data_IF_994863131549
#
_entry.id   IF_994863131549
#
_cell.length_a   1.000
_cell.length_b   1.000
_cell.length_c   1.000
_cell.angle_alpha   90.00
_cell.angle_beta   90.00
_cell.angle_gamma   90.00
#
_symmetry.space_group_name_H-M   'P 1'
#
loop_
_entity.id
_entity.type
_entity.pdbx_description
1 polymer ?
#
# COMPACT_ATOMS: atom_id res chain seq x y z
N UNK A 1 15.99 5.13 -3.96
CA UNK A 1 14.68 5.10 -5.62
C UNK A 1 13.64 4.58 -5.48
N UNK A 2 12.88 5.39 -5.94
CA UNK A 2 11.37 4.63 -5.95
C UNK A 2 10.81 4.90 -7.42
N UNK A 3 10.13 3.93 -8.00
CA UNK A 3 9.56 4.22 -9.38
C UNK A 3 8.47 5.22 -9.04
N UNK A 4 8.60 5.99 -10.36
CA UNK A 4 7.03 6.93 -10.62
C UNK A 4 6.89 6.88 -12.17
N UNK A 5 5.36 6.41 -12.38
CA UNK A 5 4.76 6.12 -13.43
C UNK A 5 4.26 7.04 -13.90
N UNK A 6 3.68 7.30 -15.08
CA UNK A 6 2.41 7.64 -16.22
C UNK A 6 2.29 6.66 -16.91
N UNK A 7 0.75 6.86 -16.97
CA UNK A 7 -0.22 5.99 -18.52
C UNK A 7 -0.26 7.22 -19.31
N UNK A 8 -0.29 6.69 -20.56
CA UNK A 8 -0.84 7.46 -21.99
C UNK A 8 -1.28 6.78 -22.48
N UNK A 9 -1.65 7.07 -23.42
CA UNK A 9 -2.18 6.38 -24.81
C UNK A 9 -1.60 7.08 -25.83
N UNK A 10 -0.36 5.96 -26.83
CA UNK A 10 0.17 6.58 -27.92
C UNK A 10 -0.73 7.34 -28.87
N UNK A 11 -0.32 8.54 -29.14
CA UNK A 11 -1.26 9.74 -30.41
C UNK A 11 -1.14 8.75 -31.53
N UNK A 12 -2.47 9.48 -32.30
CA UNK A 12 -2.00 8.56 -33.43
C UNK A 12 -1.38 9.06 -34.31
N UNK A 13 -0.20 10.21 -34.57
CA UNK A 13 0.71 10.48 -35.33
C UNK A 13 1.78 10.33 -34.82
N UNK A 14 1.88 9.17 -33.44
CA UNK A 14 3.35 8.02 -33.27
C UNK A 14 4.15 9.29 -32.81
N UNK A 15 3.60 10.53 -32.27
CA UNK A 15 4.92 11.59 -31.93
C UNK A 15 4.41 11.56 -30.29
N UNK A 16 5.16 11.83 -29.31
CA UNK A 16 5.33 12.67 -28.04
C UNK A 16 6.33 12.85 -27.21
N UNK A 17 6.10 13.46 -26.33
CA UNK A 17 7.44 14.11 -25.57
C UNK A 17 7.30 13.28 -23.86
N UNK A 18 8.16 13.01 -23.80
CA UNK A 18 8.43 12.91 -22.22
C UNK A 18 9.51 13.57 -21.72
N UNK A 19 8.66 14.83 -20.56
CA UNK A 19 10.04 15.18 -19.47
C UNK A 19 10.19 14.68 -17.79
N UNK A 20 11.28 15.15 -17.65
CA UNK A 20 11.53 15.00 -16.31
C UNK A 20 11.80 16.39 -15.88
N UNK A 21 11.62 16.91 -14.93
CA UNK A 21 11.88 17.97 -14.54
C UNK A 21 11.48 18.06 -12.77
N UNK A 22 12.52 18.99 -12.39
CA UNK A 22 12.03 19.73 -10.94
C UNK A 22 11.53 20.93 -11.24
N UNK A 23 11.10 20.96 -9.72
CA UNK A 23 10.00 22.24 -9.32
C UNK A 23 11.11 23.47 -9.40
N UNK A 24 10.51 24.33 -10.49
CA UNK A 24 11.31 25.59 -10.18
C UNK A 24 11.90 26.13 -8.81
N UNK A 25 12.73 27.00 -8.62
CA UNK A 25 13.40 27.69 -7.52
C UNK A 25 13.10 26.57 -5.96
N UNK A 26 12.97 25.86 -6.58
CA UNK A 26 14.02 24.48 -5.33
C UNK A 26 14.99 24.56 -5.28
N UNK A 27 15.79 24.09 -3.92
CA UNK A 27 17.40 23.61 -3.67
C UNK A 27 17.72 22.00 -4.04
N UNK A 28 16.34 21.26 -3.96
CA UNK A 28 16.20 20.25 -4.11
C UNK A 28 16.97 19.21 -4.95
N UNK A 29 17.54 18.17 -4.45
CA UNK A 29 18.56 17.50 -5.89
C UNK A 29 17.31 16.03 -6.22
N UNK A 30 16.80 16.47 -7.32
CA UNK A 30 16.16 14.93 -7.90
C UNK A 30 16.79 14.24 -9.09
N UNK A 31 16.78 13.30 -8.66
CA UNK A 31 17.67 12.23 -9.56
C UNK A 31 16.72 11.06 -9.88
N UNK A 32 17.06 10.96 -11.37
CA UNK A 32 16.16 9.96 -12.02
C UNK A 32 17.29 8.66 -12.99
N UNK A 33 16.61 7.73 -12.63
CA UNK A 33 17.72 6.99 -13.89
C UNK A 33 16.89 5.69 -14.54
N UNK A 34 16.92 5.20 -15.39
CA UNK A 34 16.11 3.81 -16.00
C UNK A 34 14.66 4.12 -16.49
N UNK A 35 14.69 5.45 -17.46
CA UNK A 35 13.26 5.54 -18.27
C UNK A 35 13.28 4.24 -18.74
N UNK A 36 11.83 3.82 -18.91
CA UNK A 36 11.53 2.23 -19.41
C UNK A 36 10.17 2.34 -19.58
N UNK A 37 9.94 2.44 -20.97
CA UNK A 37 8.15 2.66 -22.09
C UNK A 37 8.20 0.95 -22.52
N UNK A 38 6.74 0.78 -22.06
CA UNK A 38 6.33 -0.68 -21.90
C UNK A 38 4.41 -0.22 -21.84
N UNK A 39 4.81 -1.39 -23.04
CA UNK A 39 2.72 -1.58 -23.42
C UNK A 39 2.18 -1.89 -22.18
N UNK A 40 1.16 -1.61 -21.58
CA UNK A 40 0.31 -2.10 -20.63
C UNK A 40 -1.12 -1.21 -21.06
N UNK A 41 -1.75 -1.94 -20.48
CA UNK A 41 -3.09 -1.38 -20.20
C UNK A 41 -4.15 -1.79 -18.47
N UNK A 42 -3.23 -0.85 -17.66
CA UNK A 42 -3.43 -1.16 -16.15
C UNK A 42 -5.13 -0.67 -16.01
N UNK A 43 -5.94 -1.05 -15.24
CA UNK A 43 -7.33 -1.10 -14.69
C UNK A 43 -7.19 0.37 -14.32
N UNK A 44 -8.47 0.90 -15.05
CA UNK A 44 -9.12 2.30 -14.17
C UNK A 44 -10.99 1.71 -13.55
N UNK A 45 -10.89 3.12 -12.54
CA UNK A 45 -12.19 2.88 -12.47
C UNK A 45 -12.77 4.27 -11.74
N UNK A 46 -14.14 5.00 -12.93
CA UNK A 46 -14.32 6.09 -12.43
C UNK A 46 -15.15 6.43 -11.22
N UNK A 47 -14.80 7.61 -10.94
CA UNK A 47 -14.65 8.40 -9.60
C UNK A 47 -13.55 8.05 -8.66
N UNK A 48 -12.54 7.27 -8.71
CA UNK A 48 -11.32 6.54 -7.79
C UNK A 48 -9.97 7.39 -8.07
N UNK A 49 -9.29 7.61 -7.15
CA UNK A 49 -8.23 8.32 -7.29
C UNK A 49 -7.03 7.61 -7.50
N UNK A 50 -7.10 6.03 -7.14
CA UNK A 50 -6.97 5.07 -7.52
C UNK A 50 -7.85 3.71 -7.82
N UNK A 51 -7.19 2.59 -8.46
CA UNK A 51 -7.90 1.39 -8.85
C UNK A 51 -6.69 0.30 -8.93
N UNK A 52 -6.80 -0.22 -8.37
CA UNK A 52 -5.80 -1.66 -9.09
C UNK A 52 -6.31 -2.86 -8.83
N UNK A 53 -6.52 -3.67 -10.19
CA UNK A 53 -6.76 -5.05 -9.72
C UNK A 53 -6.21 -6.20 -10.21
N UNK A 54 -4.64 -5.62 -9.80
CA UNK A 54 -3.58 -6.52 -10.41
C UNK A 54 -2.94 -7.32 -11.70
N UNK A 55 -4.41 -7.13 -12.60
CA UNK A 55 -3.87 -7.86 -13.92
C UNK A 55 -3.25 -7.50 -14.93
N UNK A 56 -2.80 -6.14 -14.53
CA UNK A 56 -2.16 -5.58 -15.56
C UNK A 56 -1.05 -4.45 -14.90
N UNK A 57 -0.43 -5.44 -13.80
CA UNK A 57 1.06 -4.96 -13.35
C UNK A 57 2.47 -5.49 -14.43
N UNK A 58 2.36 -4.05 -14.85
CA UNK A 58 4.01 -3.89 -15.62
C UNK A 58 5.45 -4.56 -14.67
N UNK A 59 5.55 -3.99 -13.75
CA UNK A 59 6.46 -4.50 -12.74
C UNK A 59 6.30 -3.92 -11.42
N UNK A 60 6.21 -4.41 -9.97
CA UNK A 60 6.38 -4.04 -8.76
C UNK A 60 4.89 -5.07 -8.41
N UNK A 61 4.12 -3.45 -7.42
CA UNK A 61 2.91 -4.35 -6.62
C UNK A 61 1.96 -3.26 -6.76
N UNK A 62 1.77 -2.87 -8.03
CA UNK A 62 0.84 -1.98 -8.58
C UNK A 62 1.16 -0.58 -7.77
N UNK A 63 0.20 0.15 -6.79
CA UNK A 63 0.27 1.76 -6.34
C UNK A 63 1.26 1.18 -4.99
N UNK A 64 1.76 -0.12 -4.79
CA UNK A 64 2.39 -0.31 -3.48
C UNK A 64 3.87 0.12 -3.99
N UNK A 65 4.68 0.58 -2.69
CA UNK A 65 6.15 0.52 -2.36
C UNK A 65 6.27 -0.52 -1.56
N UNK A 66 7.34 -1.36 -1.73
CA UNK A 66 8.09 -2.22 -0.33
C UNK A 66 8.56 -0.63 0.63
N UNK A 67 8.09 -1.63 1.80
CA UNK A 67 8.50 -0.75 3.20
C UNK A 67 9.56 -1.31 4.17
N UNK A 68 9.61 -1.18 5.47
CA UNK A 68 10.93 -1.63 5.84
C UNK A 68 10.88 -3.08 6.59
N UNK A 69 9.71 -4.33 6.11
CA UNK A 69 9.86 -5.24 6.52
C UNK A 69 11.23 -6.19 6.28
N UNK A 70 11.65 -6.90 6.85
CA UNK A 70 13.02 -7.74 6.95
C UNK A 70 14.31 -6.63 6.21
N UNK A 71 14.28 -5.17 6.33
CA UNK A 71 15.00 -3.87 5.73
C UNK A 71 15.15 -4.13 4.24
N UNK A 72 16.54 -4.72 3.78
CA UNK A 72 16.90 -4.41 2.17
C UNK A 72 17.43 -6.03 1.94
N UNK A 73 15.84 -6.58 1.59
CA UNK A 73 15.70 -8.12 1.13
C UNK A 73 15.23 -8.41 -0.14
N UNK A 74 15.21 -9.62 -0.37
CA UNK A 74 14.33 -10.29 -1.31
C UNK A 74 12.97 -10.55 -0.82
N UNK A 75 12.17 -9.54 -1.34
CA UNK A 75 10.93 -9.72 -0.10
C UNK A 75 10.51 -10.54 -0.78
N UNK A 76 8.84 -11.15 0.35
CA UNK A 76 8.27 -12.03 0.13
C UNK A 76 6.60 -12.22 -0.39
N UNK A 77 6.88 -10.60 -0.85
CA UNK A 77 5.95 -10.36 -1.43
C UNK A 77 5.89 -10.20 -2.66
N UNK A 78 4.78 -10.78 -4.12
CA UNK A 78 4.66 -10.64 -5.10
C UNK A 78 3.26 -10.84 -5.82
N UNK A 79 3.11 -10.64 -6.92
CA UNK A 79 2.09 -10.83 -7.75
C UNK A 79 1.51 -12.10 -8.03
N UNK A 80 0.68 -13.22 -7.05
CA UNK A 80 0.58 -13.97 -7.13
C UNK A 80 -0.34 -14.66 -9.29
N UNK A 81 0.19 -15.35 -9.44
CA UNK A 81 -1.03 -16.41 -10.48
C UNK A 81 -1.41 -17.60 -10.26
N UNK A 82 -2.86 -17.34 -10.62
CA UNK A 82 -3.70 -18.03 -11.05
C UNK A 82 -2.96 -20.04 -11.92
N UNK A 83 -3.36 -20.48 -11.07
CA UNK A 83 -3.54 -22.42 -11.54
C UNK A 83 -3.96 -22.58 -10.92
N UNK A 84 -5.35 -23.39 -10.78
CA UNK A 84 -6.37 -24.27 -9.76
C UNK A 84 -6.12 -25.36 -10.23
N UNK A 85 -6.04 -26.67 -9.07
CA UNK A 85 -6.40 -25.69 -7.52
C UNK A 85 -5.35 -26.26 -6.92
N UNK A 86 -4.10 -25.89 -7.30
CA UNK A 86 -2.96 -25.36 -6.36
C UNK A 86 -2.72 -24.23 -6.12
N UNK A 87 -2.83 -23.46 -6.60
CA UNK A 87 -2.61 -22.07 -6.12
C UNK A 87 -3.80 -21.63 -5.02
N UNK A 88 -5.09 -22.53 -5.11
CA UNK A 88 -6.49 -22.14 -4.16
C UNK A 88 -6.20 -22.79 -3.07
N UNK A 89 -7.43 -22.84 -2.14
CA UNK A 89 -7.78 -23.17 -0.54
C UNK A 89 -8.06 -24.67 -0.96
N UNK A 90 -7.47 -25.30 0.44
CA UNK A 90 -7.87 -26.95 0.40
C UNK A 90 -7.27 -27.65 -0.87
N UNK A 91 -6.43 -27.02 -1.71
CA UNK A 91 -5.12 -28.23 -2.13
C UNK A 91 -4.19 -28.07 -1.14
N UNK A 92 -4.13 -29.07 -1.02
CA UNK A 92 -2.89 -29.36 -0.36
C UNK A 92 -3.02 -29.12 1.42
N UNK A 93 -4.02 -29.01 1.94
CA UNK A 93 -4.58 -28.13 3.21
C UNK A 93 -4.37 -26.56 3.41
N UNK A 94 -3.70 -25.73 2.11
CA UNK A 94 -3.37 -24.97 1.71
C UNK A 94 -4.74 -24.19 2.72
N UNK A 95 -4.45 -22.46 3.26
CA UNK A 95 -5.31 -21.79 4.23
C UNK A 95 -6.54 -20.89 3.25
N UNK A 96 -5.50 -20.23 1.97
CA UNK A 96 -6.45 -19.45 1.61
C UNK A 96 -5.79 -19.33 0.19
N UNK A 97 -6.88 -18.55 -0.88
CA UNK A 97 -6.16 -18.58 -2.31
C UNK A 97 -5.09 -17.68 -2.26
N UNK A 98 -4.34 -17.71 -3.76
CA UNK A 98 -3.43 -17.00 -3.96
C UNK A 98 -4.14 -16.02 -4.69
N UNK A 99 -5.00 -15.95 -5.22
CA UNK A 99 -5.51 -14.93 -5.91
C UNK A 99 -6.86 -15.72 -6.14
N UNK A 100 -7.42 -13.85 -6.17
CA UNK A 100 -8.97 -13.67 -5.21
C UNK A 100 -10.41 -13.65 -6.27
N UNK A 101 -9.34 -12.90 -7.30
CA UNK A 101 -10.16 -12.08 -8.49
C UNK A 101 -9.68 -12.48 -9.96
N UNK A 102 -9.82 -12.61 -11.13
CA UNK A 102 -9.31 -12.49 -12.45
C UNK A 102 -7.96 -14.05 -12.07
N UNK A 103 -7.03 -13.14 -12.78
CA UNK A 103 -6.07 -14.20 -12.72
C UNK A 103 -4.70 -13.91 -11.59
N UNK A 104 -4.57 -13.03 -11.00
CA UNK A 104 -3.73 -12.45 -10.43
C UNK A 104 -4.46 -11.66 -8.97
N UNK A 105 -3.30 -11.59 -7.75
CA UNK A 105 -3.53 -11.18 -6.97
C UNK A 105 -2.06 -10.17 -6.77
N UNK A 106 -2.35 -9.49 -5.89
CA UNK A 106 -1.02 -9.19 -4.55
C UNK A 106 -0.76 -9.92 -3.27
N UNK A 107 0.44 -11.03 -3.37
CA UNK A 107 0.24 -11.53 -2.11
C UNK A 107 1.25 -11.64 -1.04
N UNK A 108 1.40 -11.50 -0.07
CA UNK A 108 2.26 -11.08 0.73
C UNK A 108 2.67 -12.78 1.62
N UNK A 109 3.93 -13.80 1.70
CA UNK A 109 3.47 -14.85 1.69
C UNK A 109 4.68 -14.90 2.85
N UNK A 110 4.15 -15.52 4.12
CA UNK A 110 4.97 -15.39 5.42
C UNK A 110 6.06 -14.13 5.35
N UNK A 111 5.53 -12.69 5.46
CA UNK A 111 6.57 -11.72 5.26
C UNK A 111 7.21 -11.53 6.49
N UNK A 112 8.13 -10.72 6.46
CA UNK A 112 8.95 -10.36 7.82
C UNK A 112 8.41 -9.25 8.43
N UNK A 113 8.33 -9.34 9.96
CA UNK A 113 7.77 -7.90 10.76
C UNK A 113 8.99 -6.85 10.14
N UNK A 114 7.44 -5.96 10.38
CA UNK A 114 7.60 -4.65 10.13
C UNK A 114 6.22 -3.96 9.01
N UNK A 115 6.91 -3.05 8.07
CA UNK A 115 5.57 -2.08 6.90
C UNK A 115 6.24 -3.32 6.02
N UNK A 116 5.30 -3.86 5.79
CA UNK A 116 4.98 -4.92 3.94
C UNK A 116 5.49 -3.76 2.96
N UNK A 117 4.61 -2.98 2.93
CA UNK A 117 4.15 -2.49 1.83
C UNK A 117 3.22 -0.93 2.07
N UNK A 118 3.62 -0.11 1.43
CA UNK A 118 2.67 1.32 1.32
C UNK A 118 2.22 1.78 0.40
N UNK A 119 1.68 2.55 -0.06
CA UNK A 119 1.25 4.10 -0.90
C UNK A 119 1.78 4.62 -0.45
N UNK A 120 2.28 5.84 -1.87
CA UNK A 120 3.02 6.61 -1.85
C UNK A 120 2.34 8.08 -2.44
N UNK A 121 2.40 9.27 -2.67
CA UNK A 121 1.85 10.67 -2.69
C UNK A 121 1.12 10.21 -4.31
N UNK A 122 2.40 10.05 -4.92
CA UNK A 122 2.61 9.94 -6.52
C UNK A 122 2.10 8.56 -6.83
N UNK A 123 1.73 7.23 -6.08
CA UNK A 123 0.75 6.02 -6.54
C UNK A 123 -0.70 6.51 -5.94
N UNK A 124 -1.48 6.76 -5.15
CA UNK A 124 -2.41 7.65 -4.42
C UNK A 124 -2.83 8.71 -4.06
N UNK A 125 -2.33 9.77 -4.94
CA UNK A 125 -2.49 11.60 -4.50
C UNK A 125 -3.86 11.56 -3.28
N UNK A 126 -3.68 11.66 -2.27
CA UNK A 126 -4.42 12.41 -1.44
C UNK A 126 -4.34 13.72 -0.97
N UNK A 127 -4.98 14.45 -1.16
CA UNK A 127 -5.28 15.81 -0.79
C UNK A 127 -5.31 16.12 0.65
N UNK A 128 -4.26 17.14 1.38
CA UNK A 128 -4.99 17.81 2.31
C UNK A 128 -6.08 18.26 2.93
N UNK A 129 -6.58 17.95 4.14
CA UNK A 129 -7.79 18.42 4.45
C UNK A 129 -8.89 17.56 4.38
N UNK A 130 -8.54 16.36 2.61
CA UNK A 130 -10.01 15.41 2.12
C UNK A 130 -10.27 14.11 3.17
N UNK A 131 -10.99 13.43 3.01
CA UNK A 131 -11.49 12.14 3.12
C UNK A 131 -11.31 11.21 2.25
N UNK A 132 -10.80 9.79 1.97
CA UNK A 132 -10.64 8.76 1.36
C UNK A 132 -11.32 7.71 1.95
N UNK A 133 -12.22 6.99 1.14
CA UNK A 133 -12.17 5.66 1.10
C UNK A 133 -11.56 4.40 0.95
N UNK A 134 -10.62 3.91 1.31
CA UNK A 134 -9.76 2.55 1.33
C UNK A 134 -10.72 1.51 0.80
N UNK A 135 -11.06 0.58 0.17
CA UNK A 135 -11.66 -1.13 -0.09
C UNK A 135 -11.01 -1.68 -0.59
N UNK A 136 -10.73 -2.89 -0.28
CA UNK A 136 -10.04 -3.80 -1.17
C UNK A 136 -10.67 -5.40 -0.69
N UNK A 137 -10.66 -6.52 -1.54
CA UNK A 137 -10.84 -8.00 -1.30
C UNK A 137 -9.60 -8.59 -0.51
N UNK A 138 -10.08 -9.40 0.17
CA UNK A 138 -9.17 -10.27 0.97
C UNK A 138 -9.27 -10.98 1.65
N UNK A 139 -8.10 -12.31 1.85
CA UNK A 139 -7.79 -13.46 2.65
C UNK A 139 -6.72 -13.03 3.60
N UNK A 140 -6.85 -13.13 4.83
CA UNK A 140 -5.91 -13.29 5.46
C UNK A 140 -5.62 -14.47 6.56
N UNK A 141 -4.87 -15.76 6.27
CA UNK A 141 -4.38 -16.82 6.92
C UNK A 141 -4.25 -17.39 8.62
N UNK A 142 -4.25 -15.94 9.02
CA UNK A 142 -4.37 -16.18 11.01
C UNK A 142 -4.41 -14.34 11.13
N UNK A 143 -5.58 -14.57 12.61
CA UNK A 143 -5.45 -13.25 13.17
C UNK A 143 -4.33 -12.94 13.54
N UNK A 144 -4.17 -11.63 13.87
CA UNK A 144 -3.04 -11.00 14.90
C UNK A 144 -2.12 -11.25 13.87
N UNK A 145 -1.85 -11.81 12.90
CA UNK A 145 -0.26 -11.50 11.85
C UNK A 145 -0.34 -10.27 10.86
N UNK A 146 -1.29 -9.66 11.12
CA UNK A 146 -1.29 -8.52 9.69
C UNK A 146 -2.11 -7.13 10.57
N UNK A 147 -1.92 -6.06 10.10
CA UNK A 147 -2.72 -4.65 10.33
C UNK A 147 -2.34 -4.34 9.13
N UNK A 148 -3.76 -3.61 8.89
CA UNK A 148 -3.97 -2.42 7.74
C UNK A 148 -3.19 -0.97 8.44
N UNK A 149 -2.61 -0.19 7.66
CA UNK A 149 -1.84 0.72 8.81
C UNK A 149 -2.21 1.91 8.00
N UNK A 150 -2.34 3.46 8.84
CA UNK A 150 -2.23 4.60 8.00
C UNK A 150 -1.36 5.82 8.87
N UNK A 151 -0.61 6.13 7.82
CA UNK A 151 0.14 7.70 8.10
C UNK A 151 0.32 8.19 7.42
N UNK A 152 1.22 9.54 7.56
CA UNK A 152 2.00 10.36 7.03
C UNK A 152 3.69 10.63 6.97
N UNK A 153 4.27 10.92 6.18
CA UNK A 153 5.53 11.66 5.91
C UNK A 153 5.74 13.02 6.02
N UNK A 154 6.31 13.62 6.83
CA UNK A 154 6.87 14.85 6.96
C UNK A 154 8.74 14.89 7.01
N UNK A 155 8.95 15.94 6.10
CA UNK A 155 10.05 16.62 6.20
C UNK A 155 9.79 17.83 6.56
N UNK A 156 10.85 17.67 7.98
CA UNK A 156 10.83 18.84 8.72
C UNK A 156 12.56 19.40 8.84
N UNK A 157 13.08 19.88 9.01
CA UNK A 157 14.71 20.52 9.40
C UNK A 157 15.54 19.52 8.38
N UNK A 158 15.35 19.46 7.18
CA UNK A 158 15.67 18.29 6.64
C UNK A 158 15.87 16.89 6.89
N UNK A 159 15.01 16.49 7.72
CA UNK A 159 14.79 15.67 8.45
C UNK A 159 13.83 14.63 7.92
N UNK A 160 13.99 13.31 7.03
CA UNK A 160 12.41 12.95 6.65
C UNK A 160 11.89 11.83 7.97
N UNK A 161 10.64 12.02 8.48
CA UNK A 161 10.32 11.37 9.23
C UNK A 161 8.69 10.77 9.10
N UNK A 162 8.51 9.46 9.32
CA UNK A 162 7.13 8.40 9.09
C UNK A 162 6.46 8.27 10.34
N UNK A 163 5.29 8.96 10.33
CA UNK A 163 4.38 8.87 11.91
C UNK A 163 3.02 7.49 11.09
N UNK A 164 3.09 6.60 11.82
CA UNK A 164 1.48 5.71 11.61
C UNK A 164 0.60 6.28 12.24
N UNK A 165 -0.26 7.06 12.23
CA UNK A 165 -1.63 7.60 13.21
C UNK A 165 -2.86 6.07 13.66
N UNK A 166 -2.32 4.87 12.55
CA UNK A 166 -3.27 4.45 13.05
C UNK A 166 -3.20 2.87 12.68
N UNK A 167 -3.53 1.30 13.07
CA UNK A 167 -2.92 0.09 12.71
C UNK A 167 -4.54 -0.46 13.33
N UNK A 168 -4.99 -0.81 11.80
CA UNK A 168 -6.28 -1.61 11.90
C UNK A 168 -6.06 -2.92 11.51
N UNK A 169 -6.46 -4.15 13.10
CA UNK A 169 -6.15 -5.13 12.88
C UNK A 169 -6.43 -6.07 11.99
N UNK A 170 -6.50 -7.19 11.27
CA UNK A 170 -6.35 -7.85 9.66
C UNK A 170 -6.98 -9.15 10.91
N UNK A 171 -8.23 -9.69 11.02
CA UNK A 171 -8.44 -11.07 11.30
C UNK A 171 -8.44 -11.86 10.47
N UNK A 172 -8.08 -13.42 10.91
CA UNK A 172 -8.43 -14.49 10.29
C UNK A 172 -9.15 -14.43 9.31
N UNK A 173 -9.22 -14.62 8.19
CA UNK A 173 -10.48 -14.69 6.86
C UNK A 173 -10.03 -15.50 5.82
N UNK A 174 -10.27 -16.76 5.45
CA UNK A 174 -10.25 -18.25 5.11
C UNK A 174 -10.84 -18.06 3.65
N UNK A 175 -11.87 -17.06 3.24
CA UNK A 175 -12.52 -17.39 2.26
C UNK A 175 -12.98 -15.62 1.98
N UNK A 176 -12.69 -15.14 0.85
CA UNK A 176 -12.52 -13.84 0.20
C UNK A 176 -13.90 -12.84 1.48
N UNK A 177 -12.85 -11.64 2.12
CA UNK A 177 -13.77 -10.50 2.76
C UNK A 177 -13.46 -9.49 2.01
N UNK A 178 -14.28 -8.18 2.42
CA UNK A 178 -14.06 -7.00 2.39
C UNK A 178 -13.79 -6.31 3.26
N UNK A 179 -12.49 -5.09 3.16
CA UNK A 179 -11.70 -4.22 3.88
C UNK A 179 -12.33 -3.43 3.26
N UNK A 180 -13.19 -2.34 4.39
CA UNK A 180 -13.11 -1.00 3.88
C UNK A 180 -13.33 -0.13 4.98
N UNK A 181 -12.15 1.19 4.81
CA UNK A 181 -11.82 2.11 5.55
C UNK A 181 -11.92 3.75 5.08
N UNK A 182 -12.37 4.47 6.41
CA UNK A 182 -12.65 6.01 5.67
C UNK A 182 -11.01 6.67 6.39
N UNK A 183 -9.96 7.58 6.24
CA UNK A 183 -8.97 8.41 6.72
C UNK A 183 -9.27 9.06 6.25
N UNK A 184 -8.61 10.85 7.12
CA UNK A 184 -8.71 11.91 6.64
C UNK A 184 -7.38 12.51 6.50
N UNK A 185 -6.78 12.63 5.08
CA UNK A 185 -5.08 12.78 4.65
C UNK A 185 -5.37 14.56 5.33
N UNK A 186 -3.98 14.43 5.72
CA UNK A 186 -3.35 15.67 6.14
C UNK A 186 -2.18 15.19 6.89
N UNK A 187 -1.73 16.09 7.48
CA UNK A 187 -0.12 16.31 8.43
C UNK A 187 0.97 15.73 7.54
N UNK A 188 1.11 15.88 5.69
CA UNK A 188 1.60 15.48 5.20
C UNK A 188 1.53 14.85 4.05
N UNK A 189 2.66 14.22 3.80
CA UNK A 189 2.63 12.85 3.12
C UNK A 189 1.66 11.57 3.19
N UNK A 190 0.00 11.80 3.10
CA UNK A 190 -0.91 10.46 3.80
C UNK A 190 -0.26 9.40 2.69
N UNK A 191 -0.14 8.20 3.88
CA UNK A 191 -0.08 6.95 2.97
C UNK A 191 -0.74 5.77 3.62
N UNK A 192 -0.91 4.83 2.96
CA UNK A 192 -1.64 3.24 3.58
C UNK A 192 -0.99 2.06 3.04
N UNK A 193 -1.09 1.23 3.99
CA UNK A 193 -0.37 -0.08 3.42
C UNK A 193 -0.47 -1.35 4.61
N UNK A 194 -0.09 -2.47 4.12
CA UNK A 194 0.03 -3.67 4.92
C UNK A 194 1.67 -3.54 5.95
N UNK A 195 1.24 -4.32 7.33
CA UNK A 195 2.38 -4.17 8.67
C UNK A 195 2.05 -5.54 9.19
N UNK A 196 3.56 -6.32 9.32
CA UNK A 196 3.39 -7.97 9.52
C UNK A 196 3.91 -7.73 10.90
N UNK A 197 2.95 -8.05 12.00
CA UNK A 197 3.44 -7.97 13.72
C UNK A 197 4.51 -8.78 14.03
N UNK A 198 4.84 -8.41 14.62
CA UNK A 198 5.96 -9.52 15.59
C UNK A 198 4.69 -10.87 16.33
N UNK A 199 5.70 -11.88 16.39
CA UNK A 199 4.86 -12.73 16.39
C UNK A 199 3.87 -13.84 16.26
N UNK A 200 3.60 -13.32 14.63
CA UNK A 200 2.51 -13.92 13.86
C UNK A 200 3.20 -15.26 13.37
N UNK A 201 2.18 -15.92 13.24
CA UNK A 201 2.40 -17.74 13.42
C UNK A 201 2.61 -18.06 11.96
N UNK A 202 3.58 -19.03 12.17
CA UNK A 202 4.32 -19.88 10.63
C UNK A 202 2.80 -19.84 10.15
N UNK A 203 3.45 -19.78 8.28
CA UNK A 203 2.63 -20.00 7.47
C UNK A 203 1.64 -18.50 7.39
N UNK A 204 2.03 -17.66 8.02
CA UNK A 204 0.88 -16.47 7.88
C UNK A 204 1.02 -15.64 6.77
N UNK A 205 0.08 -15.97 5.36
CA UNK A 205 0.05 -15.48 4.54
C UNK A 205 -1.12 -14.15 4.59
N UNK A 206 -0.83 -12.72 3.79
CA UNK A 206 -2.32 -12.18 3.08
C UNK A 206 -2.29 -11.96 1.71
N UNK A 207 -3.46 -12.03 1.20
CA UNK A 207 -3.21 -11.59 -0.01
C UNK A 207 -4.93 -10.62 -0.43
N UNK A 208 -4.52 -9.89 -1.07
CA UNK A 208 -5.59 -8.66 -1.59
C UNK A 208 -5.37 -8.16 -2.90
N UNK A 209 -6.58 -7.93 -3.28
CA UNK A 209 -6.96 -7.85 -4.85
C UNK A 209 -8.25 -6.72 -4.74
N UNK A 210 -8.42 -6.02 -6.15
CA UNK A 210 -9.68 -4.48 -6.23
C UNK A 210 -8.52 -3.59 -5.17
N UNK A 211 -7.52 -3.30 -5.08
CA UNK A 211 -7.46 -1.90 -4.37
C UNK A 211 -8.01 -0.72 -4.90
N UNK A 212 -8.82 -0.36 -4.25
CA UNK A 212 -9.43 0.76 -4.63
C UNK A 212 -9.41 2.58 -3.55
N UNK A 213 -9.30 3.19 -4.23
CA UNK A 213 -9.30 4.89 -3.42
C UNK A 213 -10.21 5.80 -3.44
N UNK A 214 -11.33 5.73 -3.15
CA UNK A 214 -12.32 6.87 -3.12
C UNK A 214 -12.38 8.19 -2.30
N UNK A 215 -11.76 9.00 -3.43
CA UNK A 215 -12.04 10.84 -2.67
C UNK A 215 -13.83 11.20 -2.20
N UNK A 216 -14.30 11.09 -1.08
CA UNK A 216 -14.87 11.47 -0.18
C UNK A 216 -15.85 13.22 -0.26
N UNK A 217 -14.32 13.22 -0.71
CA UNK A 217 -14.56 15.10 -0.67
C UNK A 217 -13.72 15.81 0.85
N UNK A 218 -14.17 17.17 0.76
CA UNK A 218 -13.65 17.74 2.36
C UNK A 218 -14.04 17.07 3.53
N UNK A 219 -13.09 16.81 4.38
CA UNK A 219 -13.37 16.79 5.45
C UNK A 219 -14.13 17.74 6.41
N UNK A 220 -15.54 17.05 7.11
CA UNK A 220 -16.44 18.04 7.90
C UNK A 220 -15.48 18.38 9.13
N UNK A 221 -16.51 19.38 9.50
CA UNK A 221 -15.45 20.28 10.22
C UNK A 221 -15.21 19.57 11.50
N UNK A 222 -14.01 19.74 12.46
CA UNK A 222 -13.82 18.07 13.42
C UNK A 222 -13.43 17.13 13.21
N UNK A 223 -13.45 17.04 11.90
CA UNK A 223 -12.92 15.50 11.07
C UNK A 223 -11.51 15.86 10.83
N UNK A 224 -11.10 16.55 10.67
CA UNK A 224 -9.51 16.97 9.95
C UNK A 224 -8.47 16.22 10.30
N UNK A 225 -7.01 16.09 10.01
CA UNK A 225 -6.60 14.62 10.18
C UNK A 225 -5.82 15.67 11.29
N UNK A 226 -5.50 14.80 12.60
CA UNK A 226 -5.07 15.33 14.15
C UNK A 226 -3.63 14.80 14.21
N UNK A 227 -3.30 15.87 13.84
CA UNK A 227 -1.06 15.50 13.96
C UNK A 227 -0.18 15.92 15.06
N UNK A 228 -0.97 14.81 16.27
CA UNK A 228 -0.74 15.12 17.32
C UNK A 228 0.26 13.85 17.57
N UNK A 229 1.26 13.54 18.00
CA UNK A 229 2.08 12.55 18.54
C UNK A 229 1.84 12.32 19.78
N UNK A 230 1.15 10.99 20.55
CA UNK A 230 1.27 11.06 21.61
C UNK A 230 2.61 10.44 22.23
N UNK A 231 3.49 11.04 22.85
CA UNK A 231 4.88 10.36 23.31
C UNK A 231 4.76 9.71 24.40
N UNK A 232 4.06 8.61 24.56
CA UNK A 232 3.63 7.51 25.37
C UNK A 232 5.00 6.97 26.13
N UNK A 233 6.15 8.11 27.10
CA UNK A 233 7.13 7.32 27.67
C UNK A 233 7.02 6.22 28.89
N UNK A 234 7.08 5.29 28.17
CA UNK A 234 7.03 3.95 28.89
C UNK A 234 7.32 4.14 29.93
N UNK A 235 7.27 5.00 31.34
CA UNK A 235 7.91 5.02 32.32
C UNK A 235 7.36 3.79 33.17
N UNK A 236 8.43 2.67 33.21
CA UNK A 236 9.24 1.77 33.53
C UNK A 236 8.87 2.22 35.04
N UNK A 237 7.42 1.23 35.02
CA UNK A 237 7.21 0.70 36.60
C UNK A 237 8.00 -0.90 36.36
N UNK A 238 9.03 -0.96 37.05
CA UNK A 238 9.38 -1.74 38.09
C UNK A 238 8.42 -2.60 38.50
N UNK A 239 7.58 -3.70 38.53
CA UNK A 239 7.71 -4.36 39.92
C UNK A 239 8.51 -5.37 40.19
N UNK A 240 9.05 -5.09 41.31
CA UNK A 240 9.41 -5.91 41.91
C UNK A 240 8.93 -6.95 43.49
N UNK A 241 9.12 -8.22 43.31
CA UNK A 241 8.38 -9.19 43.23
C UNK A 241 7.60 -9.12 44.44
#
# INVERSE_FOLDING_TARGET
FQRAKVNFTAPANGRTTLRVEAAAGSTAKVRADDVRIVENAPATRAGTVAYEDFEAVDQGWGPFLKGDAGGSTDPRTSISQLNAPYTQSGWNGKLIDDVLGGKESLKAHEENTGLVYRTAPWTVPMKDGHRYRVDFDYQSSHAGAYSWVEGYDRVADGKASSTETRATPIGQQRTTGQFSRTLTAGCGDTWTGLRKLPGAPEGADFVLDGFTVTDLGPAPAGQEAVCGTLDVAADAETLEP
#
